data_IF_505879418127
#
_entry.id   IF_505879418127
#
_cell.length_a   1.000
_cell.length_b   1.000
_cell.length_c   1.000
_cell.angle_alpha   90.00
_cell.angle_beta   90.00
_cell.angle_gamma   90.00
#
_symmetry.space_group_name_H-M   'P 1'
#
loop_
_entity.id
_entity.type
_entity.pdbx_description
1 polymer ?
#
# COMPACT_ATOMS: atom_id res chain seq x y z
N UNK A 1 -47.91 7.30 -16.18
CA UNK A 1 -48.96 7.85 -15.02
C UNK A 1 -48.20 7.64 -13.72
N UNK A 2 -47.01 8.13 -13.59
CA UNK A 2 -46.37 7.59 -11.81
C UNK A 2 -46.85 8.61 -11.22
N UNK A 3 -47.17 8.36 -9.69
CA UNK A 3 -47.82 8.97 -8.57
C UNK A 3 -46.86 9.35 -8.08
N UNK A 4 -47.17 10.97 -7.94
CA UNK A 4 -46.38 12.02 -7.06
C UNK A 4 -46.29 11.67 -5.73
N UNK A 5 -45.46 11.60 -4.95
CA UNK A 5 -44.56 11.23 -3.50
C UNK A 5 -44.69 12.58 -2.98
N UNK A 6 -45.38 12.93 -1.70
CA UNK A 6 -45.86 14.03 -1.29
C UNK A 6 -44.85 14.71 -0.35
N UNK A 7 -44.39 15.98 -0.61
CA UNK A 7 -43.41 16.39 0.51
C UNK A 7 -43.38 16.20 1.94
N UNK A 8 -42.14 15.44 2.20
CA UNK A 8 -41.75 15.63 3.83
C UNK A 8 -42.22 16.99 4.99
N UNK A 9 -42.79 17.38 5.46
CA UNK A 9 -42.63 18.30 6.05
C UNK A 9 -41.55 18.49 7.44
N UNK A 10 -40.21 18.61 7.59
CA UNK A 10 -39.65 18.62 8.55
C UNK A 10 -39.50 19.65 9.84
N UNK A 11 -40.58 19.29 10.78
CA UNK A 11 -40.52 19.74 12.24
C UNK A 11 -39.39 20.33 13.04
N UNK A 12 -39.07 21.63 12.88
CA UNK A 12 -37.86 22.22 13.18
C UNK A 12 -38.24 22.03 14.96
N UNK A 13 -37.96 21.46 15.86
CA UNK A 13 -37.65 21.20 17.49
C UNK A 13 -36.32 21.32 17.68
N UNK A 14 -35.87 22.75 18.26
CA UNK A 14 -34.89 23.25 18.73
C UNK A 14 -35.38 23.39 19.83
N UNK A 15 -35.00 22.25 20.48
CA UNK A 15 -34.39 21.78 22.01
C UNK A 15 -33.32 22.71 23.09
N UNK A 16 -33.42 23.91 23.36
CA UNK A 16 -32.58 24.47 23.97
C UNK A 16 -32.62 24.00 25.50
N UNK A 17 -31.39 23.07 25.50
CA UNK A 17 -30.80 22.49 26.92
C UNK A 17 -29.97 23.82 27.51
N UNK A 18 -30.23 24.01 28.43
CA UNK A 18 -29.71 24.92 29.61
C UNK A 18 -28.14 24.85 29.77
N UNK A 19 -27.20 26.06 29.49
CA UNK A 19 -25.81 25.92 29.87
C UNK A 19 -25.89 25.70 31.03
N UNK A 20 -24.69 24.51 31.03
CA UNK A 20 -24.41 24.03 32.30
C UNK A 20 -22.94 25.05 31.82
N UNK A 21 -22.42 25.76 33.06
CA UNK A 21 -21.43 26.73 32.65
C UNK A 21 -20.25 25.42 33.66
N UNK A 22 -19.52 24.94 32.46
CA UNK A 22 -18.35 24.48 33.18
C UNK A 22 -16.84 25.25 32.29
N UNK A 23 -15.66 25.56 33.71
CA UNK A 23 -14.86 26.52 33.68
C UNK A 23 -13.50 25.86 32.61
N UNK A 24 -13.02 26.45 32.23
CA UNK A 24 -12.12 26.64 30.86
C UNK A 24 -10.76 26.28 31.05
N UNK A 25 -10.85 25.21 30.94
CA UNK A 25 -9.79 24.44 30.54
C UNK A 25 -9.78 22.65 29.97
N UNK A 26 -10.89 22.86 29.11
CA UNK A 26 -11.32 21.60 28.47
C UNK A 26 -10.48 20.80 27.99
N UNK A 27 -9.20 20.77 28.31
CA UNK A 27 -8.20 19.72 27.45
C UNK A 27 -8.96 18.00 27.61
N UNK A 28 -8.99 17.90 26.15
CA UNK A 28 -9.56 16.75 25.82
C UNK A 28 -8.33 15.04 26.80
N UNK A 29 -9.67 14.48 27.16
CA UNK A 29 -8.81 12.57 28.01
C UNK A 29 -7.42 12.99 27.01
N UNK A 30 -8.17 12.85 25.45
CA UNK A 30 -6.79 12.23 24.36
C UNK A 30 -5.77 13.04 24.66
N UNK A 31 -5.75 14.39 24.59
CA UNK A 31 -4.58 15.52 24.94
C UNK A 31 -3.38 15.15 25.98
N UNK A 32 -3.95 14.28 26.99
CA UNK A 32 -3.06 13.99 28.22
C UNK A 32 -2.49 12.00 27.75
N UNK A 33 -3.20 11.54 26.80
CA UNK A 33 -2.76 10.20 26.69
C UNK A 33 -1.21 10.34 25.98
N UNK A 34 -0.71 9.13 26.49
CA UNK A 34 1.31 9.38 25.84
C UNK A 34 1.02 8.64 24.28
N UNK A 35 1.67 9.22 23.71
CA UNK A 35 1.45 9.45 22.24
C UNK A 35 1.66 8.22 21.73
N UNK A 36 2.60 7.17 22.44
CA UNK A 36 2.47 5.54 22.48
C UNK A 36 1.02 4.97 22.26
N UNK A 37 0.54 5.20 23.35
CA UNK A 37 -0.64 4.45 23.31
C UNK A 37 -2.15 4.90 22.33
N UNK A 38 -1.69 6.88 21.80
CA UNK A 38 -2.41 6.62 20.98
C UNK A 38 -1.80 6.19 19.83
N UNK A 39 -0.62 6.36 19.85
CA UNK A 39 -0.41 5.36 18.00
C UNK A 39 -0.94 4.06 18.29
N UNK A 40 -0.82 2.79 18.96
CA UNK A 40 -1.71 2.01 19.31
C UNK A 40 -3.61 2.16 18.88
N UNK A 41 -4.20 3.09 19.15
CA UNK A 41 -5.16 3.39 19.14
C UNK A 41 -5.10 3.68 17.45
N UNK A 42 -4.66 4.00 16.93
CA UNK A 42 -4.48 4.60 15.40
C UNK A 42 -4.25 3.24 14.45
N UNK A 43 -3.62 2.30 14.95
CA UNK A 43 -3.07 0.96 14.80
C UNK A 43 -4.44 -0.04 14.85
N UNK A 44 -4.99 0.48 15.88
CA UNK A 44 -6.43 -0.50 16.13
C UNK A 44 -8.17 0.26 15.42
N UNK A 45 -7.76 1.35 14.92
CA UNK A 45 -8.50 2.44 14.38
C UNK A 45 -8.25 3.08 13.25
N UNK A 46 -8.13 2.48 12.23
CA UNK A 46 -7.42 3.12 10.93
C UNK A 46 -8.18 3.85 10.31
N UNK A 47 -9.82 3.44 9.97
CA UNK A 47 -10.69 3.77 9.33
C UNK A 47 -10.84 5.43 9.91
N UNK A 48 -10.63 5.30 11.20
CA UNK A 48 -11.40 6.75 12.06
C UNK A 48 -9.85 7.60 12.10
N UNK A 49 -9.09 7.46 11.72
CA UNK A 49 -7.80 8.66 11.53
C UNK A 49 -7.93 9.75 10.94
N UNK A 50 -8.78 9.52 10.04
CA UNK A 50 -9.64 11.29 8.87
C UNK A 50 -10.03 12.20 10.01
N UNK A 51 -11.14 11.36 10.57
CA UNK A 51 -12.18 12.00 12.21
C UNK A 51 -11.34 12.68 13.04
N UNK A 52 -10.27 12.04 13.44
CA UNK A 52 -9.17 12.07 14.82
C UNK A 52 -8.84 13.14 13.92
N UNK A 53 -8.04 13.27 12.61
CA UNK A 53 -6.95 14.50 12.37
C UNK A 53 -8.13 15.68 12.42
N UNK A 54 -9.27 15.48 12.40
CA UNK A 54 -10.45 16.69 11.99
C UNK A 54 -10.79 17.57 13.34
N UNK A 55 -10.73 16.53 14.88
CA UNK A 55 -11.52 16.92 16.12
C UNK A 55 -10.51 18.20 16.94
N UNK A 56 -9.09 17.82 16.53
CA UNK A 56 -8.30 19.16 17.10
C UNK A 56 -7.03 19.16 16.75
N UNK A 57 -6.21 20.23 17.33
CA UNK A 57 -5.10 20.92 16.68
C UNK A 57 -3.86 19.62 16.95
N UNK A 58 -4.16 19.87 18.47
CA UNK A 58 -2.94 18.30 18.70
C UNK A 58 -3.35 17.13 18.18
N UNK A 59 -4.49 16.76 18.30
CA UNK A 59 -4.19 15.02 17.43
C UNK A 59 -4.09 15.45 15.86
N UNK A 60 -4.36 16.21 15.31
CA UNK A 60 -3.87 16.51 14.04
C UNK A 60 -2.41 16.45 13.38
N UNK A 61 -1.71 16.98 14.60
CA UNK A 61 -0.21 17.50 14.84
C UNK A 61 0.19 15.46 15.34
N UNK A 62 -0.58 14.75 16.00
CA UNK A 62 -0.09 13.59 16.69
C UNK A 62 -0.16 12.87 15.04
N UNK A 63 -1.50 12.66 14.58
CA UNK A 63 -1.66 11.71 13.28
C UNK A 63 -0.58 12.38 12.32
N UNK A 64 -0.44 13.48 11.86
CA UNK A 64 0.72 13.75 10.88
C UNK A 64 1.65 13.28 10.98
N UNK A 65 2.52 13.41 12.85
CA UNK A 65 4.05 12.14 13.16
C UNK A 65 3.34 10.56 13.20
N UNK A 66 2.33 10.12 13.55
CA UNK A 66 2.09 9.01 13.12
C UNK A 66 2.30 8.47 11.60
N UNK A 67 1.61 9.05 10.53
CA UNK A 67 1.32 8.82 9.25
C UNK A 67 2.89 9.23 8.76
N UNK A 68 4.38 9.68 8.97
CA UNK A 68 5.50 9.63 9.00
C UNK A 68 6.02 8.67 9.55
N UNK A 69 5.69 7.73 10.49
CA UNK A 69 6.34 6.66 11.31
C UNK A 69 6.46 5.63 9.99
N UNK A 70 7.17 5.07 9.60
CA UNK A 70 7.09 3.41 8.73
C UNK A 70 6.28 2.36 9.67
N UNK A 71 6.12 2.27 10.42
CA UNK A 71 6.45 0.95 11.64
C UNK A 71 5.37 0.22 12.08
N UNK A 72 4.31 0.41 12.49
CA UNK A 72 3.65 -0.58 13.46
C UNK A 72 2.36 -1.32 12.98
N UNK A 73 1.65 -1.16 11.65
CA UNK A 73 0.50 -1.83 10.71
C UNK A 73 1.12 -2.21 9.50
N UNK A 74 0.62 -3.43 9.10
CA UNK A 74 0.69 -4.01 7.85
C UNK A 74 -1.04 -3.23 7.14
N UNK A 75 -0.79 -2.58 6.15
CA UNK A 75 -1.47 -1.50 5.52
C UNK A 75 -2.22 -2.45 4.58
N UNK A 76 -1.13 -3.18 3.50
CA UNK A 76 -1.49 -3.58 2.52
C UNK A 76 -1.81 -4.94 2.28
N UNK A 77 -2.45 -5.41 1.80
CA UNK A 77 -2.57 -7.42 1.49
C UNK A 77 -1.94 -7.88 0.04
N UNK A 78 -1.67 -7.09 -0.59
CA UNK A 78 -1.28 -7.55 -2.14
C UNK A 78 -0.79 -6.49 -3.35
N UNK A 79 0.43 -6.75 -3.47
CA UNK A 79 1.24 -6.22 -4.39
C UNK A 79 0.93 -6.60 -5.67
N UNK A 80 0.85 -6.31 -6.89
CA UNK A 80 0.55 -6.57 -8.85
C UNK A 80 1.79 -5.52 -9.28
N UNK A 81 2.64 -5.85 -9.98
CA UNK A 81 3.56 -5.23 -10.64
C UNK A 81 3.00 -5.39 -12.25
N UNK A 82 2.72 -5.07 -12.65
CA UNK A 82 2.10 -4.84 -14.58
C UNK A 82 3.05 -4.46 -15.45
N UNK A 83 4.18 -4.96 -15.67
CA UNK A 83 5.29 -4.15 -16.48
C UNK A 83 5.21 -3.87 -17.74
N UNK A 84 4.58 -4.66 -18.85
CA UNK A 84 4.90 -5.14 -20.40
C UNK A 84 4.76 -3.58 -20.34
N UNK A 85 3.36 -3.54 -21.26
CA UNK A 85 2.35 -2.28 -22.16
C UNK A 85 2.12 -0.80 -20.79
N UNK A 86 1.82 -1.19 -20.35
CA UNK A 86 1.21 -0.37 -18.85
C UNK A 86 2.13 0.36 -17.86
N UNK A 87 3.11 -0.25 -17.18
CA UNK A 87 4.03 0.67 -16.50
C UNK A 87 2.93 0.80 -15.14
N UNK A 88 2.46 -0.17 -14.64
CA UNK A 88 1.39 0.11 -13.49
C UNK A 88 1.99 -1.04 -12.38
N UNK A 89 1.75 -0.38 -10.92
CA UNK A 89 2.14 -0.99 -9.46
C UNK A 89 0.74 -0.89 -9.06
N UNK A 90 0.19 -1.91 -8.62
CA UNK A 90 -1.43 -1.99 -7.98
C UNK A 90 -0.92 -2.84 -6.72
N UNK A 91 -1.94 -2.04 -5.60
CA UNK A 91 -1.46 -2.20 -4.65
C UNK A 91 -3.04 -2.32 -4.00
N UNK A 92 -3.56 -3.74 -3.17
CA UNK A 92 -4.62 -4.05 -2.62
C UNK A 92 -4.57 -3.86 -1.32
N UNK A 93 -5.46 -2.83 -0.68
CA UNK A 93 -5.75 -2.42 0.62
C UNK A 93 -6.95 -2.64 1.50
N UNK A 94 -7.20 -3.24 2.36
CA UNK A 94 -8.17 -3.55 2.97
C UNK A 94 -9.16 -2.00 3.15
N UNK A 95 -10.30 -2.26 3.12
CA UNK A 95 -11.45 -1.40 3.12
C UNK A 95 -11.15 -0.12 4.75
N UNK A 96 -10.66 -1.18 5.63
CA UNK A 96 -10.82 -0.77 6.93
C UNK A 96 -9.33 0.03 7.15
N UNK A 97 -8.17 -0.34 6.19
CA UNK A 97 -7.34 0.38 6.15
C UNK A 97 -6.50 1.05 5.16
N UNK A 98 -7.67 2.00 4.27
CA UNK A 98 -7.18 2.18 2.93
C UNK A 98 -7.54 3.77 3.53
N UNK A 99 -8.19 4.34 4.50
CA UNK A 99 -7.85 5.91 4.78
C UNK A 99 -6.72 6.21 5.42
N UNK A 100 -6.06 5.36 6.18
CA UNK A 100 -4.68 5.34 6.60
C UNK A 100 -3.71 5.45 5.47
N UNK A 101 -3.43 4.30 4.89
CA UNK A 101 -3.14 4.31 3.66
C UNK A 101 -2.80 5.21 2.85
N UNK A 102 -3.85 6.30 2.46
CA UNK A 102 -4.22 7.16 1.45
C UNK A 102 -3.49 8.12 2.40
N UNK A 103 -3.06 8.29 3.41
CA UNK A 103 -3.05 9.71 4.33
C UNK A 103 -0.91 9.59 4.02
N UNK A 104 -0.80 8.15 4.10
CA UNK A 104 0.86 7.96 3.85
C UNK A 104 0.99 8.12 2.42
N UNK A 105 -0.12 7.64 1.74
CA UNK A 105 0.60 7.89 0.06
C UNK A 105 0.17 9.14 -0.24
N UNK A 106 -0.93 9.70 0.15
CA UNK A 106 -0.09 12.10 -0.04
C UNK A 106 0.18 12.47 0.50
N UNK A 107 1.01 11.71 1.90
CA UNK A 107 2.15 12.56 2.34
C UNK A 107 3.85 12.18 1.92
N UNK A 108 3.93 11.07 1.73
CA UNK A 108 5.10 10.53 0.73
C UNK A 108 5.09 10.67 -0.44
N UNK A 109 4.30 10.29 -1.31
CA UNK A 109 4.03 10.07 -2.42
C UNK A 109 3.98 11.13 -3.80
N UNK A 110 2.35 11.73 -3.04
CA UNK A 110 1.74 12.83 -4.14
C UNK A 110 2.54 14.20 -3.66
N UNK A 111 3.35 14.36 -2.32
CA UNK A 111 3.84 15.76 -1.84
C UNK A 111 5.37 15.97 -2.86
N UNK A 112 5.75 14.49 -3.33
CA UNK A 112 6.87 14.71 -4.21
C UNK A 112 7.01 14.85 -5.71
N UNK A 113 6.16 15.86 -6.24
CA UNK A 113 5.49 16.01 -7.39
C UNK A 113 4.95 14.69 -8.64
N UNK A 114 4.40 13.42 -7.76
CA UNK A 114 3.35 12.52 -8.03
C UNK A 114 2.15 13.28 -8.27
N UNK A 115 1.77 13.66 -9.93
CA UNK A 115 0.43 14.22 -10.03
C UNK A 115 -0.74 13.38 -9.31
N UNK A 116 -1.44 14.12 -8.71
CA UNK A 116 -2.96 13.20 -7.98
C UNK A 116 -3.49 12.14 -9.38
N UNK A 117 -3.57 12.75 -10.64
CA UNK A 117 -4.12 12.18 -11.89
C UNK A 117 -3.15 10.67 -12.27
N UNK A 118 -2.06 10.78 -11.52
CA UNK A 118 -1.80 9.12 -12.09
C UNK A 118 -1.94 7.92 -10.75
N UNK A 119 -2.97 8.71 -9.74
CA UNK A 119 -3.46 7.70 -8.80
C UNK A 119 -4.61 7.24 -9.08
N UNK A 120 -5.34 6.00 -10.00
CA UNK A 120 -6.58 6.05 -9.83
C UNK A 120 -7.09 4.61 -8.68
N UNK A 121 -8.25 4.71 -8.54
CA UNK A 121 -8.74 4.15 -6.75
C UNK A 121 -10.10 3.22 -7.28
N UNK A 122 -10.22 2.12 -7.10
CA UNK A 122 -11.38 1.12 -7.28
C UNK A 122 -11.83 0.71 -5.90
N UNK A 123 -12.57 0.47 -5.69
CA UNK A 123 -13.40 0.04 -4.46
C UNK A 123 -13.57 -1.63 -5.34
N UNK A 124 -13.12 -2.78 -4.51
CA UNK A 124 -13.79 -4.26 -5.39
C UNK A 124 -13.56 -4.86 -3.76
N UNK A 125 -14.95 -5.34 -3.89
CA UNK A 125 -15.39 -5.91 -2.73
C UNK A 125 -14.76 -5.80 -1.56
N UNK A 126 -14.13 -6.20 -0.39
CA UNK A 126 -13.41 -5.75 0.65
C UNK A 126 -11.71 -4.86 0.73
N UNK A 127 -11.84 -4.58 -0.59
CA UNK A 127 -10.81 -4.17 -1.17
C UNK A 127 -10.54 -2.84 -1.74
N UNK A 128 -9.39 -1.56 -1.09
CA UNK A 128 -9.65 -0.53 -2.11
C UNK A 128 -7.97 -0.97 -2.85
N UNK A 129 -8.01 -0.83 -4.22
CA UNK A 129 -7.11 -0.85 -5.23
C UNK A 129 -6.60 0.73 -5.81
N UNK A 130 -5.39 0.34 -5.72
CA UNK A 130 -5.11 1.70 -6.02
C UNK A 130 -3.50 1.24 -7.18
N UNK A 131 -3.67 2.10 -8.12
CA UNK A 131 -3.20 1.98 -9.70
C UNK A 131 -1.81 3.15 -9.44
N UNK A 132 -0.71 3.21 -9.75
CA UNK A 132 0.28 3.76 -10.07
C UNK A 132 0.84 3.65 -11.53
N UNK A 133 0.58 4.51 -12.16
CA UNK A 133 0.86 4.86 -13.53
C UNK A 133 2.22 5.41 -13.59
N UNK A 134 3.30 4.71 -14.17
CA UNK A 134 5.21 4.78 -14.13
C UNK A 134 4.75 5.48 -15.70
N UNK A 135 4.41 5.15 -16.88
CA UNK A 135 4.79 5.55 -17.97
C UNK A 135 4.84 6.91 -18.09
N UNK A 136 4.89 7.61 -17.80
CA UNK A 136 5.06 8.93 -17.76
C UNK A 136 5.65 10.10 -16.43
N UNK A 137 6.55 8.64 -15.75
CA UNK A 137 7.37 9.30 -14.91
C UNK A 137 8.72 9.71 -15.57
N UNK A 138 9.47 10.25 -14.96
CA UNK A 138 11.14 10.87 -15.98
C UNK A 138 11.87 9.93 -15.29
N UNK A 139 12.76 9.00 -16.15
CA UNK A 139 13.58 8.22 -15.19
C UNK A 139 14.41 8.81 -13.51
N UNK A 140 14.92 10.11 -14.08
CA UNK A 140 15.84 10.74 -12.91
C UNK A 140 14.46 10.66 -11.36
N UNK A 141 13.16 10.83 -11.50
CA UNK A 141 12.73 11.09 -10.60
C UNK A 141 11.96 9.90 -9.98
N UNK A 142 11.95 8.33 -10.50
CA UNK A 142 11.60 7.57 -10.43
C UNK A 142 11.99 6.49 -9.01
N UNK A 143 13.19 7.03 -9.15
CA UNK A 143 14.27 6.18 -7.90
C UNK A 143 13.21 6.38 -6.48
N UNK A 144 13.50 7.93 -6.47
CA UNK A 144 13.06 8.64 -5.06
C UNK A 144 11.79 8.34 -5.14
N UNK A 145 10.32 8.43 -6.38
CA UNK A 145 9.70 7.83 -5.83
C UNK A 145 8.97 6.75 -5.23
N UNK A 146 9.75 5.95 -5.83
CA UNK A 146 9.79 4.16 -5.49
C UNK A 146 10.02 4.35 -3.92
N UNK A 147 11.26 4.81 -3.60
CA UNK A 147 11.65 4.60 -2.05
C UNK A 147 10.52 4.94 -1.47
N UNK A 148 10.16 6.34 -1.56
CA UNK A 148 8.75 6.62 -1.04
C UNK A 148 7.71 5.75 -0.84
N UNK A 149 7.82 4.94 -1.79
CA UNK A 149 6.43 4.14 -1.71
C UNK A 149 6.71 3.33 -1.18
N UNK A 150 7.58 2.58 -1.16
CA UNK A 150 8.68 1.76 -0.54
C UNK A 150 8.28 2.02 1.61
N UNK A 151 8.65 3.19 1.18
CA UNK A 151 8.43 3.51 3.11
C UNK A 151 7.05 3.29 3.49
N UNK A 152 6.12 3.95 2.00
CA UNK A 152 4.58 3.94 2.35
C UNK A 152 3.96 2.52 2.68
N UNK A 153 5.00 1.91 1.94
CA UNK A 153 4.45 0.16 2.52
C UNK A 153 4.63 -0.72 3.62
N UNK A 154 5.45 0.46 4.02
CA UNK A 154 6.33 -0.33 5.45
C UNK A 154 7.83 -1.11 5.29
N UNK A 155 8.23 -0.68 3.78
CA UNK A 155 9.38 -1.04 3.75
C UNK A 155 10.68 -0.24 4.83
N UNK A 156 11.78 -0.80 4.67
CA UNK A 156 13.01 -0.34 5.38
C UNK A 156 13.62 0.96 4.96
N UNK A 157 13.32 1.97 5.63
CA UNK A 157 13.91 3.44 5.51
C UNK A 157 14.97 3.78 5.64
N UNK A 158 15.90 2.68 6.68
CA UNK A 158 17.15 3.09 7.49
C UNK A 158 17.58 1.09 8.45
N UNK A 159 18.14 0.89 8.85
CA UNK A 159 19.25 -0.09 9.11
C UNK A 159 18.28 -0.83 10.51
N UNK A 160 17.29 -1.03 10.79
CA UNK A 160 15.89 -1.20 11.36
C UNK A 160 15.92 -2.76 11.13
N UNK A 161 16.61 -3.76 11.96
CA UNK A 161 16.69 -5.38 11.77
C UNK A 161 14.85 -5.73 12.06
N UNK A 162 14.34 -5.30 12.25
CA UNK A 162 12.76 -5.42 12.42
C UNK A 162 12.26 -5.40 11.84
N UNK A 163 12.28 -7.12 10.51
CA UNK A 163 11.31 -7.63 9.73
C UNK A 163 9.96 -7.50 9.56
N UNK A 164 9.40 -6.57 8.73
CA UNK A 164 7.88 -5.98 8.88
C UNK A 164 7.21 -6.61 7.74
N UNK A 165 5.96 -7.63 8.41
CA UNK A 165 4.98 -7.38 7.27
C UNK A 165 5.06 -8.16 5.96
N UNK A 166 4.49 -8.96 5.85
CA UNK A 166 4.15 -10.05 4.96
C UNK A 166 3.32 -9.91 4.10
N UNK A 167 3.41 -9.33 2.56
CA UNK A 167 2.44 -9.37 1.72
C UNK A 167 2.82 -10.17 0.54
N UNK A 168 1.31 -10.29 -0.44
CA UNK A 168 1.24 -10.91 -1.89
C UNK A 168 1.50 -9.97 -2.63
N UNK A 169 2.71 -10.45 -3.57
CA UNK A 169 3.71 -10.12 -4.07
C UNK A 169 3.40 -11.04 -5.72
N UNK A 170 2.82 -10.34 -6.90
CA UNK A 170 2.54 -11.22 -7.99
C UNK A 170 3.14 -10.17 -9.19
N UNK A 171 3.70 -11.04 -9.94
CA UNK A 171 4.03 -10.80 -10.73
C UNK A 171 3.36 -10.93 -12.55
N UNK A 172 2.83 -9.75 -12.85
CA UNK A 172 2.11 -10.38 -14.49
C UNK A 172 3.53 -9.36 -15.51
N UNK A 173 4.40 -10.97 -16.31
CA UNK A 173 5.04 -10.46 -17.39
C UNK A 173 5.98 -10.18 -17.46
N UNK A 174 6.94 -10.56 -18.62
CA UNK A 174 8.13 -10.90 -18.55
C UNK A 174 9.11 -9.20 -17.81
N UNK A 175 10.22 -9.23 -17.69
CA UNK A 175 10.85 -8.22 -16.69
C UNK A 175 11.88 -7.76 -17.12
N UNK A 176 11.64 -6.21 -18.00
CA UNK A 176 12.92 -5.44 -18.61
C UNK A 176 13.59 -5.13 -17.27
N UNK A 177 15.11 -4.63 -17.64
CA UNK A 177 15.91 -4.12 -16.47
C UNK A 177 15.57 -3.05 -15.75
N UNK A 178 14.77 -2.07 -16.14
CA UNK A 178 14.07 -0.95 -14.96
C UNK A 178 13.43 -1.41 -14.64
N UNK A 179 12.07 -2.46 -15.13
CA UNK A 179 11.28 -3.48 -14.12
C UNK A 179 12.00 -3.70 -12.38
N UNK A 180 13.13 -4.49 -12.72
CA UNK A 180 13.76 -5.36 -12.22
C UNK A 180 14.39 -4.69 -10.92
N UNK A 181 14.88 -3.41 -11.41
CA UNK A 181 15.27 -2.39 -10.77
C UNK A 181 14.18 -1.34 -9.36
N UNK A 182 12.98 -1.36 -10.19
CA UNK A 182 11.94 -1.01 -9.30
C UNK A 182 11.45 -2.08 -8.56
N UNK A 183 11.29 -3.03 -8.73
CA UNK A 183 10.89 -4.24 -8.05
C UNK A 183 12.13 -4.77 -6.85
N UNK A 184 13.30 -4.58 -7.07
CA UNK A 184 13.88 -4.64 -5.95
C UNK A 184 13.94 -3.35 -4.95
N UNK A 185 13.73 -2.00 -5.35
CA UNK A 185 13.62 -1.19 -4.28
C UNK A 185 11.81 -1.37 -3.54
N UNK A 186 10.91 -1.40 -4.25
CA UNK A 186 9.81 -1.99 -3.75
C UNK A 186 9.85 -2.66 -2.39
N UNK A 187 10.17 -3.69 -2.62
CA UNK A 187 10.29 -4.57 -2.01
C UNK A 187 11.31 -5.28 -1.12
N UNK A 188 12.18 -3.77 -1.16
CA UNK A 188 13.43 -3.59 0.09
C UNK A 188 12.26 -3.56 1.44
N UNK A 189 13.13 -4.50 2.14
CA UNK A 189 13.01 -4.90 3.91
C UNK A 189 11.59 -4.97 3.97
N UNK A 190 10.47 -5.39 2.96
CA UNK A 190 9.49 -6.11 3.12
C UNK A 190 9.34 -7.51 3.24
N UNK A 191 8.77 -8.18 4.45
CA UNK A 191 8.71 -10.09 3.88
C UNK A 191 7.75 -10.08 2.81
N UNK A 192 8.19 -11.22 2.28
CA UNK A 192 6.84 -11.63 1.35
C UNK A 192 6.48 -12.97 1.42
N UNK A 193 5.03 -13.22 2.40
CA UNK A 193 4.24 -14.03 2.25
C UNK A 193 4.31 -15.25 0.93
N UNK A 194 4.13 -14.28 0.10
CA UNK A 194 3.52 -15.17 -1.14
C UNK A 194 3.97 -14.54 -1.96
N UNK A 195 4.98 -15.58 -2.83
CA UNK A 195 5.74 -14.57 -4.08
C UNK A 195 4.66 -15.20 -5.39
N UNK A 196 3.71 -14.67 -6.06
CA UNK A 196 3.56 -15.46 -7.66
C UNK A 196 3.69 -14.46 -8.90
N UNK A 197 5.02 -14.99 -9.33
CA UNK A 197 5.72 -15.15 -10.49
C UNK A 197 4.93 -15.84 -12.25
N UNK A 198 5.13 -15.06 -12.73
CA UNK A 198 4.82 -15.33 -14.53
C UNK A 198 6.01 -15.23 -14.89
N UNK A 199 7.19 -16.35 -15.55
CA UNK A 199 8.30 -16.09 -16.03
C UNK A 199 8.07 -17.06 -17.44
N UNK A 200 9.03 -16.40 -18.23
CA UNK A 200 9.00 -16.21 -19.74
C UNK A 200 10.31 -16.87 -20.07
N UNK A 201 11.65 -16.57 -19.17
CA UNK A 201 12.84 -16.88 -19.80
C UNK A 201 13.44 -17.01 -18.52
N UNK A 202 15.30 -17.85 -19.15
CA UNK A 202 16.23 -17.48 -18.22
C UNK A 202 16.53 -16.83 -17.22
N UNK A 203 16.60 -15.64 -17.80
CA UNK A 203 17.09 -13.96 -17.12
C UNK A 203 15.91 -14.04 -15.76
N UNK A 204 14.36 -13.51 -16.15
CA UNK A 204 13.56 -13.80 -15.48
C UNK A 204 13.67 -14.62 -13.98
N UNK A 205 14.39 -15.76 -14.25
CA UNK A 205 14.11 -17.19 -12.92
C UNK A 205 15.34 -16.66 -12.33
N UNK A 206 16.90 -16.41 -13.25
CA UNK A 206 17.57 -16.19 -12.23
C UNK A 206 17.79 -14.25 -11.52
N UNK A 207 16.45 -13.49 -11.92
CA UNK A 207 16.26 -12.10 -10.96
C UNK A 207 15.22 -13.10 -10.13
N UNK A 208 14.62 -13.57 -10.00
CA UNK A 208 13.38 -14.23 -9.22
C UNK A 208 14.34 -15.19 -8.22
N UNK A 209 15.15 -15.76 -8.26
CA UNK A 209 15.90 -16.57 -7.43
C UNK A 209 17.36 -15.16 -7.24
N UNK A 210 17.26 -14.29 -7.15
CA UNK A 210 17.93 -13.13 -6.22
C UNK A 210 17.00 -12.82 -5.35
N UNK A 211 16.10 -12.39 -5.57
CA UNK A 211 14.79 -11.81 -5.11
C UNK A 211 14.50 -12.82 -4.03
N UNK A 212 14.37 -14.14 -3.99
CA UNK A 212 14.13 -15.11 -3.21
C UNK A 212 15.57 -15.07 -2.11
N UNK A 213 16.49 -15.16 -2.38
CA UNK A 213 17.92 -14.75 -1.43
C UNK A 213 17.65 -13.79 -0.73
N UNK A 214 17.67 -12.68 -1.10
CA UNK A 214 17.76 -10.80 -1.30
C UNK A 214 16.73 -11.05 0.34
N UNK A 215 14.97 -11.85 -0.38
CA UNK A 215 14.35 -11.37 1.07
C UNK A 215 14.01 -12.55 1.65
N UNK A 216 13.29 -12.43 2.58
CA UNK A 216 12.28 -13.70 2.98
C UNK A 216 11.03 -13.84 2.85
N UNK A 217 10.82 -14.76 2.28
CA UNK A 217 9.89 -15.50 1.43
C UNK A 217 9.56 -16.39 2.25
N UNK A 218 7.95 -16.96 2.47
CA UNK A 218 7.78 -17.84 3.08
C UNK A 218 6.78 -18.73 2.36
N UNK A 219 6.43 -18.52 1.03
CA UNK A 219 5.96 -19.42 -0.09
C UNK A 219 5.86 -18.66 -0.99
N UNK A 220 6.34 -19.45 -2.23
CA UNK A 220 6.25 -19.31 -3.79
C UNK A 220 5.39 -20.28 -4.61
N UNK A 221 4.74 -19.48 -5.78
CA UNK A 221 4.04 -20.14 -6.28
C UNK A 221 4.73 -19.36 -7.87
N UNK A 222 5.00 -20.81 -8.35
CA UNK A 222 5.47 -20.47 -10.07
C UNK A 222 4.29 -20.57 -10.82
N UNK A 223 4.04 -19.87 -11.75
CA UNK A 223 3.49 -20.00 -12.91
C UNK A 223 4.30 -19.75 -14.17
N UNK A 224 4.94 -20.80 -14.90
CA UNK A 224 5.50 -21.12 -16.22
C UNK A 224 4.33 -21.02 -17.50
N UNK A 225 4.29 -19.82 -17.98
CA UNK A 225 4.11 -20.17 -19.24
C UNK A 225 5.35 -20.80 -20.48
N UNK A 226 4.56 -21.73 -21.11
CA UNK A 226 5.34 -22.66 -21.94
C UNK A 226 5.12 -21.36 -23.30
N UNK A 227 6.24 -21.18 -23.88
CA UNK A 227 6.33 -20.33 -25.21
C UNK A 227 5.54 -21.34 -26.30
N UNK A 228 4.80 -21.04 -26.87
CA UNK A 228 4.52 -21.35 -28.20
C UNK A 228 5.15 -22.22 -28.90
N UNK A 229 4.66 -23.47 -28.89
CA UNK A 229 5.68 -24.78 -29.54
C UNK A 229 6.93 -24.87 -30.02
N UNK A 230 7.12 -23.53 -31.07
CA UNK A 230 8.45 -23.37 -31.82
C UNK A 230 10.03 -23.83 -31.08
N UNK A 231 9.95 -24.18 -29.69
CA UNK A 231 11.02 -24.20 -29.59
C UNK A 231 10.62 -24.52 -27.66
N UNK A 232 10.97 -26.08 -27.73
CA UNK A 232 10.53 -27.21 -26.63
C UNK A 232 11.84 -27.23 -25.23
N UNK A 233 12.53 -26.38 -25.81
CA UNK A 233 13.81 -26.33 -25.18
C UNK A 233 13.72 -25.19 -23.75
N UNK A 234 13.29 -24.07 -23.74
CA UNK A 234 12.77 -23.58 -22.95
C UNK A 234 12.25 -23.51 -21.61
N UNK A 235 11.48 -24.29 -21.86
CA UNK A 235 10.74 -24.50 -20.31
C UNK A 235 11.19 -25.52 -19.07
N UNK A 236 12.00 -26.59 -19.54
CA UNK A 236 12.54 -27.22 -18.59
C UNK A 236 13.88 -26.68 -17.70
N UNK A 237 14.48 -25.48 -18.15
CA UNK A 237 15.59 -24.44 -17.00
C UNK A 237 14.81 -24.12 -16.31
N UNK A 238 13.62 -23.23 -16.23
CA UNK A 238 12.96 -22.69 -15.61
C UNK A 238 12.69 -23.45 -14.14
N UNK A 239 11.77 -24.33 -14.52
CA UNK A 239 11.18 -25.73 -13.68
C UNK A 239 12.71 -26.31 -12.69
N UNK A 240 13.86 -26.49 -13.39
CA UNK A 240 15.26 -27.33 -12.81
C UNK A 240 15.35 -26.20 -11.52
N UNK A 241 15.92 -24.84 -12.43
CA UNK A 241 16.20 -23.67 -11.26
C UNK A 241 15.66 -23.27 -10.12
N UNK A 242 13.92 -23.86 -9.95
CA UNK A 242 13.54 -23.94 -8.95
C UNK A 242 13.25 -25.15 -8.33
N UNK A 243 13.57 -25.84 -8.69
CA UNK A 243 13.95 -27.12 -8.03
C UNK A 243 15.21 -27.31 -6.98
N UNK A 244 16.16 -26.84 -7.60
CA UNK A 244 17.49 -26.51 -6.94
C UNK A 244 17.17 -25.74 -6.13
N UNK A 245 16.48 -24.67 -5.25
CA UNK A 245 16.08 -23.67 -4.63
C UNK A 245 15.21 -24.45 -3.33
N UNK A 246 14.12 -25.26 -4.09
CA UNK A 246 13.46 -25.84 -2.86
C UNK A 246 13.89 -26.92 -1.96
#
# INVERSE_FOLDING_TARGET
HMPECPPIKRAHYCARHPHTQESPTGESILDKLPEVLLHQLFDHTPSSIMNLKMVCHTLRQIVERYIQQARTVLLIDKIEVCWSKKRVIRIFVPTDKSDLFELRLKHFVISAQFSRSRIMRYCKESHMMYFLDFKKIRKNSEGSIIDRLNACLGGVCSNSLERRSTTKFVFEHQFDERCRGIVRKILRGLNIYELRVECADDEDCAFICQLIEAHAVDAISLTVFSPTISDPGMGLGAIRCFAEIM
#
